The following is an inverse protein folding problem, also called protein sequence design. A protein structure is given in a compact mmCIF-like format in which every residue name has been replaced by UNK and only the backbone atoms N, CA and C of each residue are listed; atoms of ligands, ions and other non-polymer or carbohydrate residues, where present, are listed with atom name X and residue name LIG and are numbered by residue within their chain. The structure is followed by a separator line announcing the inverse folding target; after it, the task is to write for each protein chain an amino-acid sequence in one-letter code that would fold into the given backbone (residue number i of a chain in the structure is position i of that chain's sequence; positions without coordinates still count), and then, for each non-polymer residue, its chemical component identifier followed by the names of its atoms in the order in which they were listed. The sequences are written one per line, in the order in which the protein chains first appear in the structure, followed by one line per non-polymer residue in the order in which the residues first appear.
data_IF_587451069014
#
_entry.id   IF_587451069014
#
_cell.length_a   1.000
_cell.length_b   1.000
_cell.length_c   1.000
_cell.angle_alpha   90.00
_cell.angle_beta   90.00
_cell.angle_gamma   90.00
#
_symmetry.space_group_name_H-M   'P 1'
#
loop_
_entity.id
_entity.type
_entity.pdbx_description
1 polymer ?
#
# COMPACT_ATOMS: atom_id res chain seq x y z
N UNK A 1 25.09 -37.03 -15.78
CA UNK A 1 25.72 -37.70 -14.73
C UNK A 1 26.44 -36.31 -13.73
N UNK A 2 25.93 -36.46 -12.67
CA UNK A 2 26.05 -35.81 -10.93
C UNK A 2 25.14 -34.76 -11.30
N UNK A 3 24.29 -34.82 -10.59
CA UNK A 3 23.38 -33.75 -9.95
C UNK A 3 24.37 -33.31 -8.68
N UNK A 4 24.30 -32.21 -8.32
CA UNK A 4 24.94 -32.19 -7.16
C UNK A 4 23.41 -30.93 -6.69
N UNK A 5 22.62 -31.05 -5.38
CA UNK A 5 22.12 -30.68 -4.56
C UNK A 5 22.45 -29.63 -3.61
N UNK A 6 22.07 -27.97 -3.22
CA UNK A 6 22.64 -27.46 -2.50
C UNK A 6 21.22 -27.51 -1.61
N UNK A 7 21.20 -28.44 -0.50
CA UNK A 7 20.49 -27.48 0.92
C UNK A 7 20.46 -26.59 1.43
N UNK A 8 19.42 -25.89 1.97
CA UNK A 8 19.63 -24.61 2.85
C UNK A 8 19.41 -25.05 4.14
N UNK A 9 19.92 -24.94 4.98
CA UNK A 9 19.94 -25.35 6.45
C UNK A 9 19.44 -24.13 7.29
N UNK A 10 18.07 -24.31 7.43
CA UNK A 10 17.56 -23.43 8.53
C UNK A 10 18.02 -23.48 9.50
N UNK A 11 18.40 -22.63 10.61
CA UNK A 11 18.67 -22.49 11.86
C UNK A 11 17.72 -21.91 12.60
N UNK A 12 17.27 -22.49 13.20
CA UNK A 12 16.33 -21.74 14.48
C UNK A 12 16.90 -21.78 15.99
N UNK A 13 17.06 -20.89 15.90
CA UNK A 13 17.63 -20.47 17.53
C UNK A 13 16.39 -20.39 18.17
N UNK A 14 16.27 -21.59 19.17
CA UNK A 14 15.61 -21.90 20.48
C UNK A 14 16.00 -20.87 21.79
N UNK A 15 15.07 -20.15 22.06
CA UNK A 15 15.85 -19.75 23.68
C UNK A 15 14.68 -20.66 24.41
N UNK A 16 15.55 -21.07 25.02
CA UNK A 16 14.91 -22.22 26.53
C UNK A 16 14.59 -21.19 27.66
N UNK A 17 13.75 -21.12 28.45
CA UNK A 17 13.63 -20.83 29.39
C UNK A 17 12.91 -21.53 30.39
N UNK A 18 14.28 -22.17 31.04
CA UNK A 18 13.88 -23.23 32.45
C UNK A 18 12.63 -22.78 33.26
N UNK A 19 11.63 -23.73 33.84
CA UNK A 19 10.84 -23.23 34.61
C UNK A 19 11.42 -23.90 36.00
N UNK A 20 11.81 -23.15 37.16
CA UNK A 20 12.09 -23.64 38.43
C UNK A 20 10.85 -24.24 39.18
N UNK A 21 11.26 -25.26 39.60
CA UNK A 21 10.45 -25.72 40.36
C UNK A 21 10.16 -25.08 41.60
N UNK A 22 9.18 -24.71 42.90
CA UNK A 22 9.05 -24.49 43.80
C UNK A 22 9.00 -25.41 44.61
N UNK A 23 9.30 -26.14 45.61
CA UNK A 23 9.27 -27.50 46.25
C UNK A 23 8.87 -26.91 47.69
N UNK A 24 7.07 -26.87 48.22
CA UNK A 24 6.87 -26.42 49.28
C UNK A 24 6.96 -27.77 50.44
N UNK A 25 8.40 -27.88 50.97
CA UNK A 25 8.64 -28.27 52.51
C UNK A 25 7.48 -28.70 53.34
N UNK A 26 7.46 -29.78 53.65
CA UNK A 26 6.43 -29.94 54.62
C UNK A 26 7.34 -30.58 55.87
N UNK A 27 7.17 -29.45 56.90
CA UNK A 27 7.30 -29.93 58.13
C UNK A 27 6.12 -30.69 59.53
N UNK A 28 6.94 -31.42 59.71
CA UNK A 28 5.59 -32.51 60.97
C UNK A 28 5.65 -31.51 62.34
N UNK A 29 5.03 -31.73 62.92
CA UNK A 29 5.56 -31.58 64.07
C UNK A 29 4.71 -30.90 65.17
N UNK A 30 3.77 -31.35 66.52
CA UNK A 30 3.42 -30.62 67.78
C UNK A 30 2.21 -30.67 68.20
N UNK A 31 1.93 -32.21 68.28
CA UNK A 31 0.89 -32.13 69.60
C UNK A 31 1.24 -31.35 70.86
N UNK A 32 -0.08 -30.35 71.40
CA UNK A 32 -0.16 -30.81 72.95
C UNK A 32 -1.47 -30.18 72.87
N UNK A 33 -1.76 -31.33 73.54
CA UNK A 33 -3.20 -30.99 74.67
C UNK A 33 -3.48 -30.69 75.79
N UNK A 34 -5.03 -30.30 75.82
CA UNK A 34 -5.51 -30.10 77.65
C UNK A 34 -7.22 -30.10 77.09
N UNK A 35 -7.82 -30.88 77.76
CA UNK A 35 -9.01 -31.60 78.66
C UNK A 35 -10.19 -30.33 78.64
N UNK A 36 -10.83 -31.49 78.42
CA UNK A 36 -12.29 -31.59 78.96
C UNK A 36 -12.66 -30.89 80.09
N UNK A 37 -13.63 -29.91 79.96
CA UNK A 37 -14.69 -29.72 81.40
C UNK A 37 -15.88 -29.87 80.92
N UNK A 38 -16.33 -30.81 81.94
CA UNK A 38 -17.98 -31.15 81.15
C UNK A 38 -18.93 -30.04 82.17
N UNK A 39 -20.04 -29.88 81.57
CA UNK A 39 -21.49 -30.12 82.34
C UNK A 39 -22.33 -29.10 81.67
N UNK A 40 -23.27 -29.46 80.97
CA UNK A 40 -24.50 -28.95 81.78
C UNK A 40 -25.50 -29.68 80.16
N UNK A 41 -26.45 -30.04 80.32
CA UNK A 41 -27.23 -30.83 79.74
C UNK A 41 -28.03 -29.51 78.83
N UNK A 42 -29.37 -30.40 78.41
CA UNK A 42 -29.91 -29.57 77.30
C UNK A 42 -31.53 -28.69 77.52
N UNK A 43 -31.47 -27.87 76.96
CA UNK A 43 -32.86 -26.99 76.46
C UNK A 43 -32.57 -25.88 74.70
N UNK A 44 -33.32 -26.68 73.83
CA UNK A 44 -34.81 -26.65 73.30
C UNK A 44 -34.70 -25.14 72.81
N UNK A 45 -34.87 -25.49 71.31
CA UNK A 45 -35.90 -24.76 70.62
C UNK A 45 -35.46 -24.22 69.86
N UNK A 46 -35.31 -24.35 68.63
CA UNK A 46 -35.95 -24.29 67.07
C UNK A 46 -35.03 -23.04 66.67
N UNK A 47 -33.66 -23.46 66.22
CA UNK A 47 -33.01 -22.46 65.14
C UNK A 47 -32.98 -23.08 63.83
N UNK A 48 -34.01 -23.25 63.15
CA UNK A 48 -33.59 -23.29 61.76
C UNK A 48 -31.89 -23.18 61.29
N UNK A 49 -31.51 -23.91 60.37
CA UNK A 49 -30.02 -23.58 59.74
C UNK A 49 -30.75 -22.53 58.34
N UNK A 50 -30.92 -21.08 58.41
CA UNK A 50 -31.04 -20.43 57.67
C UNK A 50 -30.57 -19.18 58.17
N UNK A 51 -29.20 -19.64 57.58
CA UNK A 51 -28.76 -17.67 57.18
C UNK A 51 -26.94 -18.94 56.39
N UNK A 52 -27.41 -18.83 55.08
CA UNK A 52 -26.31 -19.03 54.41
C UNK A 52 -26.20 -17.32 54.47
N UNK A 53 -25.04 -16.72 54.56
CA UNK A 53 -25.21 -15.36 54.39
C UNK A 53 -24.09 -15.16 53.73
N UNK A 54 -24.98 -14.90 52.58
CA UNK A 54 -24.92 -14.15 51.33
C UNK A 54 -24.58 -13.25 51.91
N UNK A 55 -23.24 -12.14 52.20
CA UNK A 55 -22.95 -11.03 52.00
C UNK A 55 -23.18 -10.16 51.16
N UNK A 56 -24.23 -9.12 51.38
CA UNK A 56 -24.63 -8.69 49.95
C UNK A 56 -23.73 -8.07 49.49
N UNK A 57 -23.54 -8.18 48.33
CA UNK A 57 -22.63 -7.98 47.26
C UNK A 57 -23.45 -6.39 47.31
N UNK A 58 -22.07 -5.48 47.78
CA UNK A 58 -22.41 -3.91 47.42
C UNK A 58 -22.21 -3.55 46.56
N UNK A 59 -23.45 -2.13 46.00
CA UNK A 59 -23.73 -1.81 45.03
C UNK A 59 -22.94 -0.43 45.63
N UNK A 60 -21.51 -0.06 44.76
CA UNK A 60 -21.01 1.02 45.66
C UNK A 60 -21.08 2.72 45.06
N UNK A 61 -21.61 2.44 43.92
CA UNK A 61 -21.48 3.85 43.55
C UNK A 61 -22.99 4.11 42.60
N UNK A 62 -24.11 2.55 42.99
CA UNK A 62 -25.51 2.94 43.09
C UNK A 62 -26.52 2.84 41.42
N UNK A 63 -25.59 2.20 40.48
CA UNK A 63 -26.12 2.28 39.36
C UNK A 63 -27.08 1.21 38.56
N UNK A 64 -26.79 0.40 40.05
CA UNK A 64 -27.98 -0.92 39.67
C UNK A 64 -26.92 -2.54 39.44
N UNK A 65 -25.86 -2.24 38.98
CA UNK A 65 -24.81 -3.65 39.24
C UNK A 65 -23.73 -3.73 40.53
N UNK A 66 -23.61 -4.67 41.33
CA UNK A 66 -22.85 -4.63 41.98
C UNK A 66 -21.32 -5.41 41.55
N UNK A 67 -20.27 -4.99 42.30
CA UNK A 67 -19.37 -5.49 42.00
C UNK A 67 -18.87 -6.89 41.67
N UNK A 68 -19.80 -7.90 41.73
CA UNK A 68 -19.52 -9.09 40.93
C UNK A 68 -19.77 -9.12 39.19
N UNK A 69 -20.01 -8.17 38.89
CA UNK A 69 -20.89 -7.76 37.81
C UNK A 69 -20.97 -6.47 37.18
N UNK A 70 -19.98 -5.79 37.94
CA UNK A 70 -19.57 -4.23 37.43
C UNK A 70 -17.86 -4.25 37.35
N UNK A 71 -17.28 -4.07 36.38
CA UNK A 71 -16.06 -3.79 36.31
C UNK A 71 -14.69 -2.38 37.10
N UNK A 72 -15.83 -1.68 37.48
CA UNK A 72 -15.62 -0.26 38.05
C UNK A 72 -16.45 -0.13 39.07
N UNK A 73 -16.72 -0.44 40.27
CA UNK A 73 -17.73 -0.34 40.97
C UNK A 73 -18.13 0.87 41.78
N UNK A 74 -17.04 1.53 41.37
CA UNK A 74 -16.82 3.18 41.70
C UNK A 74 -17.35 4.16 41.13
N UNK A 75 -17.36 3.77 39.82
CA UNK A 75 -17.60 4.71 39.01
C UNK A 75 -19.21 4.30 38.03
N UNK A 76 -20.25 4.69 38.37
CA UNK A 76 -21.86 4.48 37.65
C UNK A 76 -22.07 5.41 36.48
N UNK A 77 -20.67 5.00 35.26
CA UNK A 77 -21.01 5.41 34.24
C UNK A 77 -20.29 3.71 33.37
N UNK A 78 -19.50 3.27 34.29
CA UNK A 78 -18.94 1.69 33.59
C UNK A 78 -19.48 0.73 34.82
N UNK A 79 -20.54 0.03 33.62
CA UNK A 79 -21.66 -1.20 34.06
C UNK A 79 -21.80 -1.92 32.83
N UNK A 80 -21.82 -3.15 32.82
CA UNK A 80 -22.35 -3.89 31.93
C UNK A 80 -23.49 -3.70 30.92
N UNK A 81 -24.62 -2.38 30.94
CA UNK A 81 -25.17 -1.67 30.37
C UNK A 81 -24.98 -0.43 29.98
N UNK A 82 -23.53 0.05 30.31
CA UNK A 82 -23.39 0.96 29.49
C UNK A 82 -22.83 1.39 27.71
N UNK A 83 -22.53 2.34 27.52
CA UNK A 83 -22.53 2.36 26.04
C UNK A 83 -20.99 2.62 25.82
N UNK A 84 -20.10 1.93 25.14
CA UNK A 84 -18.86 1.81 24.92
C UNK A 84 -18.55 3.28 24.17
N UNK A 85 -17.11 4.01 24.52
CA UNK A 85 -17.04 5.40 24.02
C UNK A 85 -15.50 5.29 23.37
N UNK A 86 -14.41 5.89 22.89
CA UNK A 86 -13.54 5.89 22.51
C UNK A 86 -12.37 7.02 23.61
N UNK A 87 -12.40 6.61 25.08
CA UNK A 87 -11.52 6.79 25.73
C UNK A 87 -10.75 6.23 26.74
N UNK A 88 -10.27 4.70 26.17
CA UNK A 88 -9.09 3.45 26.29
C UNK A 88 -10.05 3.15 27.51
N UNK A 89 -11.25 2.60 28.17
CA UNK A 89 -11.82 1.60 29.35
C UNK A 89 -12.94 1.11 28.75
N UNK A 90 -12.87 -0.22 29.26
CA UNK A 90 -13.90 -0.97 28.79
C UNK A 90 -15.13 -0.90 29.55
N UNK A 91 -15.82 0.24 28.87
CA UNK A 91 -17.18 1.13 29.46
C UNK A 91 -18.32 -0.07 29.92
N UNK A 92 -18.48 -0.85 28.84
CA UNK A 92 -19.57 -2.17 29.13
C UNK A 92 -18.89 -3.39 29.73
N UNK A 93 -17.92 -3.70 30.54
CA UNK A 93 -17.24 -4.96 31.17
C UNK A 93 -17.64 -5.70 30.35
N UNK A 94 -17.49 -5.94 29.01
CA UNK A 94 -17.70 -7.19 27.73
C UNK A 94 -16.30 -7.59 28.07
N UNK A 95 -14.75 -6.84 28.48
CA UNK A 95 -13.81 -7.38 28.35
C UNK A 95 -13.03 -6.98 27.41
N UNK A 96 -13.56 -6.12 26.73
CA UNK A 96 -13.11 -5.29 25.14
C UNK A 96 -12.96 -3.99 25.35
N UNK A 97 -11.94 -3.06 25.29
CA UNK A 97 -11.83 -1.80 25.19
C UNK A 97 -11.81 -1.18 23.99
N UNK A 98 -12.85 -0.69 23.90
CA UNK A 98 -13.39 0.69 23.04
C UNK A 98 -13.85 -0.19 21.72
N UNK A 99 -14.55 -1.30 21.85
CA UNK A 99 -15.20 -1.96 20.94
C UNK A 99 -16.38 -1.51 20.79
N UNK A 100 -16.94 -1.54 19.53
CA UNK A 100 -18.24 -0.85 19.17
C UNK A 100 -18.52 0.37 19.39
N UNK A 101 -17.43 1.15 20.38
CA UNK A 101 -17.54 2.36 20.52
C UNK A 101 -18.81 3.39 20.19
N UNK A 102 -19.63 4.61 20.52
CA UNK A 102 -20.45 4.81 19.40
C UNK A 102 -19.89 6.89 19.08
N UNK A 103 -18.59 6.99 19.53
CA UNK A 103 -18.05 7.90 18.79
C UNK A 103 -17.01 7.44 17.94
N UNK A 104 -16.78 6.02 18.11
CA UNK A 104 -15.66 5.45 16.85
C UNK A 104 -15.60 6.40 15.74
N UNK A 105 -14.63 6.60 15.01
CA UNK A 105 -14.13 7.20 13.66
C UNK A 105 -14.93 5.73 12.95
N UNK A 106 -14.86 6.08 11.30
CA UNK A 106 -15.28 5.99 10.32
C UNK A 106 -13.55 5.48 9.36
N UNK A 107 -13.50 4.90 8.99
CA UNK A 107 -11.99 4.81 8.15
C UNK A 107 -12.03 3.73 7.12
N UNK A 108 -11.49 4.21 5.88
CA UNK A 108 -11.74 3.70 4.66
C UNK A 108 -10.08 2.56 4.63
N UNK A 109 -10.39 1.86 3.88
CA UNK A 109 -9.52 0.58 3.32
C UNK A 109 -8.24 1.75 2.02
N UNK A 110 -7.05 1.78 2.53
CA UNK A 110 -5.63 2.28 1.39
C UNK A 110 -5.30 1.20 1.01
N UNK A 111 -5.83 0.46 -0.11
CA UNK A 111 -4.95 -0.93 -0.25
C UNK A 111 -3.80 -0.46 -1.09
N UNK A 112 -3.41 0.33 -1.92
CA UNK A 112 -2.09 0.80 -2.60
C UNK A 112 -1.53 1.95 -1.84
N UNK A 113 -1.70 2.37 -0.38
CA UNK A 113 -1.09 3.81 0.11
C UNK A 113 -0.96 5.00 -0.32
N UNK A 114 -1.90 5.21 -1.42
CA UNK A 114 -1.42 6.89 -1.82
C UNK A 114 -2.02 8.11 -0.82
N UNK A 115 -3.00 7.60 0.21
CA UNK A 115 -3.44 8.44 1.30
C UNK A 115 -4.97 8.92 0.65
N UNK A 116 -5.46 8.09 0.14
CA UNK A 116 -7.17 8.08 -0.23
C UNK A 116 -7.53 6.77 -0.15
N UNK A 117 -8.54 6.33 0.15
CA UNK A 117 -9.49 5.49 0.29
C UNK A 117 -10.54 4.91 -0.02
N UNK A 118 -10.82 3.68 -0.12
CA UNK A 118 -11.58 2.95 -0.48
C UNK A 118 -13.23 3.42 -0.07
N UNK A 119 -14.24 4.16 -0.74
CA UNK A 119 -15.30 4.28 -0.04
C UNK A 119 -16.35 2.99 0.73
N UNK A 120 -16.04 1.96 -0.25
CA UNK A 120 -16.77 0.80 -0.44
C UNK A 120 -16.36 -0.51 0.82
N UNK A 121 -15.01 -0.09 1.58
CA UNK A 121 -14.99 -0.64 2.92
C UNK A 121 -14.12 0.34 3.42
N UNK A 122 -15.51 0.43 4.31
CA UNK A 122 -15.29 1.25 5.26
C UNK A 122 -15.03 0.39 7.17
N UNK A 123 -14.53 0.75 7.66
CA UNK A 123 -13.99 0.24 9.34
C UNK A 123 -14.78 1.22 10.44
N UNK A 124 -15.10 1.00 11.69
CA UNK A 124 -14.98 1.43 12.16
C UNK A 124 -14.10 1.73 13.75
N UNK A 125 -13.66 2.17 13.61
CA UNK A 125 -12.48 2.12 14.98
C UNK A 125 -12.28 3.65 15.85
N UNK A 126 -11.62 3.56 17.18
CA UNK A 126 -11.10 4.96 18.13
C UNK A 126 -9.75 5.38 17.25
N UNK A 127 -8.94 4.55 17.16
CA UNK A 127 -7.70 4.75 16.73
C UNK A 127 -7.70 4.09 15.29
N UNK A 128 -6.60 4.56 14.07
CA UNK A 128 -6.67 4.76 12.55
C UNK A 128 -6.22 3.24 12.44
N UNK A 129 -6.69 2.18 11.97
CA UNK A 129 -6.39 1.42 11.52
C UNK A 129 -5.03 0.99 11.00
N UNK A 130 -4.32 0.32 11.13
CA UNK A 130 -3.59 -0.37 9.80
C UNK A 130 -3.71 -0.81 8.28
N UNK A 131 -3.06 0.41 7.34
CA UNK A 131 -3.95 0.50 6.06
C UNK A 131 -5.22 1.03 5.88
N UNK A 132 -5.34 1.81 6.82
CA UNK A 132 -6.71 2.61 6.88
C UNK A 132 -6.81 4.10 6.59
N UNK A 133 -7.36 4.97 6.06
CA UNK A 133 -7.64 6.25 6.06
C UNK A 133 -8.91 6.75 6.36
N UNK A 134 -8.51 8.46 6.62
CA UNK A 134 -9.66 9.14 7.19
C UNK A 134 -10.52 9.75 5.82
N UNK A 135 -9.70 9.31 4.01
CA UNK A 135 -10.45 9.74 3.60
C UNK A 135 -11.18 8.73 2.68
N UNK A 136 -12.61 8.77 1.62
CA UNK A 136 -13.21 7.74 1.44
C UNK A 136 -13.29 7.77 -0.25
N UNK A 137 -12.27 8.85 -1.44
CA UNK A 137 -12.68 9.89 -1.93
C UNK A 137 -12.11 9.05 -3.35
N UNK A 138 -11.02 7.84 -2.76
CA UNK A 138 -10.43 6.88 -4.06
C UNK A 138 -11.71 6.78 -4.76
N UNK A 139 -11.52 6.80 -6.31
CA UNK A 139 -12.43 5.83 -7.27
C UNK A 139 -11.57 4.77 -7.82
N UNK A 140 -10.14 4.26 -7.47
CA UNK A 140 -9.54 3.18 -7.21
C UNK A 140 -8.20 2.90 -6.71
N UNK A 141 -8.62 1.78 -5.82
CA UNK A 141 -7.87 1.26 -4.49
C UNK A 141 -7.34 0.34 -5.15
N UNK A 142 -6.86 0.06 -5.90
CA UNK A 142 -5.56 -1.20 -6.67
C UNK A 142 -4.51 -0.22 -6.92
N UNK A 143 -4.58 0.98 -7.46
CA UNK A 143 -3.62 1.63 -8.35
C UNK A 143 -3.02 3.17 -7.90
N UNK A 144 -2.16 3.35 -7.22
CA UNK A 144 -1.79 4.23 -6.53
C UNK A 144 -1.50 6.07 -7.18
N UNK A 145 -1.64 5.61 -8.39
CA UNK A 145 -1.84 6.68 -9.53
C UNK A 145 -2.89 7.52 -9.86
N UNK A 146 -4.39 6.71 -9.23
CA UNK A 146 -5.36 6.90 -9.76
C UNK A 146 -6.12 7.88 -8.29
N UNK A 147 -6.17 8.94 -7.94
CA UNK A 147 -6.68 9.35 -6.74
C UNK A 147 -7.08 10.73 -6.96
N UNK A 148 -7.84 11.29 -5.91
CA UNK A 148 -8.31 12.74 -6.33
C UNK A 148 -7.66 14.01 -6.36
N UNK A 149 -7.22 14.31 -7.49
CA UNK A 149 -6.50 15.78 -7.86
C UNK A 149 -5.18 15.10 -8.16
N UNK A 150 -5.32 13.79 -8.43
CA UNK A 150 -3.69 13.40 -9.08
C UNK A 150 -4.07 14.10 -11.31
N UNK A 151 -2.63 13.84 -11.17
CA UNK A 151 -2.62 14.00 -12.95
C UNK A 151 -2.89 13.55 -14.11
N UNK A 152 -4.13 13.95 -14.66
CA UNK A 152 -4.66 12.81 -15.86
C UNK A 152 -3.75 12.40 -16.83
N UNK A 153 -3.38 11.05 -16.81
CA UNK A 153 -3.00 10.07 -17.97
C UNK A 153 -3.90 10.33 -19.34
N UNK A 154 -3.54 10.18 -20.75
CA UNK A 154 -3.64 9.51 -21.64
C UNK A 154 -3.65 8.15 -21.88
N UNK A 155 -4.41 7.24 -20.89
CA UNK A 155 -4.38 6.41 -20.88
C UNK A 155 -6.09 5.31 -20.41
N UNK A 156 -7.20 6.35 -20.34
CA UNK A 156 -8.69 5.27 -20.46
C UNK A 156 -9.62 5.69 -19.42
N UNK A 157 -8.59 6.08 -18.47
CA UNK A 157 -8.55 6.19 -17.17
C UNK A 157 -8.73 7.33 -16.67
N UNK A 158 -9.68 7.38 -15.75
CA UNK A 158 -10.09 9.02 -14.83
C UNK A 158 -9.28 9.07 -13.81
N UNK A 159 -7.69 9.27 -13.95
CA UNK A 159 -6.93 9.72 -12.99
C UNK A 159 -7.01 10.19 -11.64
N UNK A 160 -8.05 11.38 -11.84
CA UNK A 160 -7.91 12.33 -10.75
C UNK A 160 -9.52 12.24 -10.23
N UNK A 161 -9.97 11.52 -10.17
CA UNK A 161 -11.58 10.87 -9.67
C UNK A 161 -12.58 11.81 -9.90
N UNK A 162 -12.28 13.22 -11.18
CA UNK A 162 -13.52 14.15 -11.29
C UNK A 162 -14.87 13.78 -12.27
N UNK A 163 -14.70 12.50 -12.45
CA UNK A 163 -15.92 11.52 -13.15
C UNK A 163 -15.72 11.90 -14.68
N UNK A 164 -14.85 12.63 -15.17
CA UNK A 164 -14.31 12.89 -16.68
C UNK A 164 -13.12 11.83 -16.96
N UNK A 165 -12.75 11.30 -17.72
CA UNK A 165 -11.19 10.30 -18.74
C UNK A 165 -10.39 11.08 -19.59
N UNK A 166 -9.33 11.20 -18.80
CA UNK A 166 -8.14 11.63 -19.90
C UNK A 166 -8.43 13.23 -20.39
N UNK A 167 -9.42 14.17 -19.42
CA UNK A 167 -9.58 15.54 -20.24
C UNK A 167 -8.17 16.34 -19.13
N UNK A 168 -7.66 17.46 -20.14
CA UNK A 168 -6.42 18.17 -19.94
C UNK A 168 -5.40 17.31 -21.22
N UNK A 169 -5.36 16.33 -20.13
CA UNK A 169 -4.02 15.27 -20.82
C UNK A 169 -4.13 15.01 -22.24
N UNK A 170 -5.26 14.50 -22.55
CA UNK A 170 -5.12 13.85 -24.29
C UNK A 170 -4.87 15.41 -25.07
N UNK A 171 -4.79 16.31 -24.76
CA UNK A 171 -5.79 17.68 -25.88
C UNK A 171 -4.16 17.77 -27.05
N UNK A 172 -3.06 16.94 -26.79
CA UNK A 172 -1.91 17.04 -27.71
C UNK A 172 -1.47 15.58 -27.83
N UNK A 173 -1.56 14.48 -27.61
CA UNK A 173 -1.47 13.30 -27.82
C UNK A 173 -2.30 12.69 -28.35
N UNK A 174 -2.06 11.78 -29.67
CA UNK A 174 -2.58 10.61 -30.14
C UNK A 174 -2.54 9.09 -29.54
N UNK A 175 -3.69 8.26 -28.92
CA UNK A 175 -3.22 6.95 -28.90
C UNK A 175 -3.39 6.18 -29.75
N UNK A 176 -2.79 5.34 -29.42
CA UNK A 176 -2.50 3.69 -30.72
C UNK A 176 -2.34 2.72 -30.35
N UNK A 177 -3.37 1.85 -30.63
CA UNK A 177 -2.77 0.63 -29.88
C UNK A 177 -2.44 -0.20 -31.52
N UNK A 178 -1.03 -0.98 -31.26
CA UNK A 178 -0.78 -1.45 -32.47
C UNK A 178 0.17 -3.04 -31.42
N UNK A 179 -0.13 -4.30 -31.74
CA UNK A 179 -0.09 -5.56 -31.18
C UNK A 179 -0.69 -5.74 -29.79
N UNK A 180 0.22 -5.93 -28.70
CA UNK A 180 0.16 -6.44 -27.72
C UNK A 180 0.49 -4.29 -26.96
N UNK A 181 0.47 -3.33 -27.81
CA UNK A 181 1.24 -2.35 -27.20
C UNK A 181 0.15 -1.03 -27.50
N UNK A 182 0.43 0.10 -26.27
CA UNK A 182 -0.20 1.08 -26.44
C UNK A 182 1.02 2.22 -27.05
N UNK A 183 0.35 2.91 -27.54
CA UNK A 183 1.43 4.34 -27.86
C UNK A 183 0.55 5.43 -27.88
N UNK A 184 1.44 6.53 -27.35
CA UNK A 184 1.09 7.58 -27.47
C UNK A 184 1.93 8.42 -28.06
N UNK A 185 1.25 9.39 -28.96
CA UNK A 185 2.31 10.27 -30.39
C UNK A 185 2.27 11.46 -29.87
N UNK A 186 2.70 12.66 -28.78
CA UNK A 186 2.56 13.62 -28.21
C UNK A 186 3.31 14.98 -29.22
N UNK A 187 2.92 15.98 -29.15
CA UNK A 187 2.95 17.08 -30.28
C UNK A 187 3.28 18.05 -29.05
N UNK A 188 3.13 18.15 -28.16
CA UNK A 188 4.21 19.33 -26.74
C UNK A 188 5.48 18.54 -26.87
N UNK A 189 6.21 19.77 -26.99
CA UNK A 189 7.90 19.58 -27.04
C UNK A 189 8.60 19.42 -26.22
N UNK A 190 8.99 18.21 -25.76
CA UNK A 190 9.62 18.74 -24.24
C UNK A 190 11.08 18.03 -24.66
N UNK A 191 12.30 18.54 -23.49
CA UNK A 191 13.67 17.64 -23.67
C UNK A 191 13.36 15.90 -23.55
N UNK A 192 14.29 15.55 -23.55
CA UNK A 192 14.97 14.19 -23.53
C UNK A 192 14.19 13.69 -22.29
N UNK A 193 14.96 14.05 -21.29
CA UNK A 193 14.67 13.70 -19.65
C UNK A 193 12.96 14.22 -19.35
N UNK A 194 12.41 15.42 -19.52
CA UNK A 194 10.86 15.32 -18.90
C UNK A 194 9.91 14.76 -19.88
N UNK A 195 10.38 14.31 -21.13
CA UNK A 195 9.52 13.14 -22.30
C UNK A 195 9.19 11.86 -21.19
N UNK A 196 10.78 11.37 -20.89
CA UNK A 196 11.21 10.44 -20.08
C UNK A 196 9.96 10.55 -19.15
N UNK A 197 10.27 11.22 -18.27
CA UNK A 197 9.27 11.51 -16.56
C UNK A 197 8.40 11.30 -17.14
N UNK A 198 7.77 12.37 -18.06
CA UNK A 198 6.03 12.10 -18.85
C UNK A 198 5.29 11.29 -18.94
N UNK A 199 5.90 10.18 -19.83
CA UNK A 199 5.68 8.83 -20.15
C UNK A 199 5.53 7.82 -18.98
N UNK A 200 6.69 8.08 -18.04
CA UNK A 200 6.54 7.60 -16.65
C UNK A 200 5.62 7.58 -15.64
N UNK A 201 5.20 9.17 -15.67
CA UNK A 201 4.18 9.50 -14.64
C UNK A 201 2.60 8.88 -15.38
N UNK A 202 2.23 8.51 -16.61
CA UNK A 202 1.42 7.95 -17.34
C UNK A 202 1.59 6.27 -17.34
N UNK A 203 2.61 5.46 -16.35
CA UNK A 203 2.93 4.80 -16.46
C UNK A 203 3.24 3.99 -17.92
N UNK A 204 3.77 4.80 -18.47
CA UNK A 204 4.36 4.42 -20.02
C UNK A 204 5.83 4.25 -19.65
N UNK A 205 6.72 4.33 -21.02
CA UNK A 205 8.28 4.49 -21.43
C UNK A 205 8.21 5.37 -22.49
N UNK A 206 9.57 6.22 -22.57
CA UNK A 206 9.64 6.51 -23.55
C UNK A 206 9.51 5.26 -24.76
N UNK A 207 8.75 5.35 -26.21
CA UNK A 207 8.87 4.15 -26.74
C UNK A 207 10.52 3.24 -26.99
N UNK A 208 10.25 2.01 -26.88
CA UNK A 208 11.38 0.96 -27.42
C UNK A 208 11.16 0.06 -28.84
N UNK A 209 11.86 0.57 -29.60
CA UNK A 209 11.37 0.17 -31.34
C UNK A 209 12.53 -1.54 -30.99
N UNK A 210 11.61 -2.66 -31.13
CA UNK A 210 12.27 -4.21 -30.73
C UNK A 210 12.38 -4.62 -32.26
N UNK A 211 11.42 -4.13 -33.66
CA UNK A 211 11.63 -4.30 -34.77
C UNK A 211 11.18 -3.94 -35.91
N UNK A 212 11.62 -4.05 -37.11
CA UNK A 212 11.63 -3.25 -38.29
C UNK A 212 10.06 -2.67 -38.86
N UNK A 213 8.70 -3.97 -37.97
CA UNK A 213 7.38 -3.47 -38.56
C UNK A 213 6.91 -2.30 -37.41
N UNK A 214 7.87 -2.75 -36.21
CA UNK A 214 7.43 -1.67 -35.34
C UNK A 214 7.60 -0.25 -35.98
N UNK A 215 8.92 -0.10 -36.04
CA UNK A 215 9.56 1.03 -36.79
C UNK A 215 8.97 1.50 -37.96
N UNK A 216 8.39 1.02 -38.69
CA UNK A 216 7.43 0.75 -39.57
C UNK A 216 6.11 1.75 -39.54
N UNK A 217 5.53 1.06 -38.50
CA UNK A 217 4.17 1.75 -38.07
C UNK A 217 4.49 3.29 -37.11
N UNK A 218 5.28 2.82 -36.20
CA UNK A 218 5.31 4.16 -35.85
C UNK A 218 6.02 5.57 -37.06
N UNK A 219 6.54 5.23 -37.90
CA UNK A 219 6.63 6.17 -39.16
C UNK A 219 5.76 6.72 -39.69
N UNK A 220 4.75 5.40 -39.94
CA UNK A 220 3.27 6.03 -40.70
C UNK A 220 2.45 6.58 -39.69
N UNK A 221 2.60 6.09 -38.40
CA UNK A 221 1.91 7.33 -37.38
C UNK A 221 1.86 8.64 -36.98
N UNK A 222 3.25 8.79 -36.95
CA UNK A 222 4.30 10.44 -36.92
C UNK A 222 3.55 11.19 -38.07
N UNK A 223 4.31 10.29 -39.48
CA UNK A 223 3.18 10.97 -40.70
C UNK A 223 2.22 11.43 -40.79
N UNK A 224 1.03 10.74 -39.89
CA UNK A 224 -0.71 10.54 -40.19
C UNK A 224 -0.67 11.96 -38.81
N UNK A 225 -0.22 11.67 -37.95
CA UNK A 225 -0.04 12.79 -36.72
C UNK A 225 0.56 14.19 -36.67
N UNK A 226 1.53 14.35 -37.59
CA UNK A 226 2.11 15.44 -38.02
C UNK A 226 3.11 16.36 -37.01
N UNK A 227 2.96 15.49 -35.79
CA UNK A 227 3.93 15.92 -34.64
C UNK A 227 5.38 16.49 -34.92
N UNK A 228 5.97 16.00 -36.27
CA UNK A 228 7.13 16.23 -36.31
C UNK A 228 8.52 14.90 -36.01
N UNK A 229 9.79 15.41 -35.48
CA UNK A 229 10.41 14.73 -35.03
C UNK A 229 10.32 14.45 -33.22
N UNK A 230 10.64 13.27 -33.18
CA UNK A 230 9.81 12.68 -32.03
C UNK A 230 10.72 11.81 -30.93
N UNK A 231 11.09 12.68 -30.05
CA UNK A 231 12.55 11.43 -29.05
C UNK A 231 11.38 9.83 -28.84
N UNK A 232 12.83 8.76 -28.68
CA UNK A 232 12.17 7.64 -28.46
C UNK A 232 12.86 7.09 -27.49
N UNK A 233 12.87 5.95 -27.01
CA UNK A 233 13.15 5.71 -25.57
C UNK A 233 15.31 5.25 -25.34
N UNK A 234 15.95 5.43 -26.55
CA UNK A 234 17.28 4.76 -27.01
C UNK A 234 17.85 6.21 -26.68
N UNK A 235 19.03 5.79 -25.53
CA UNK A 235 19.98 6.51 -25.21
C UNK A 235 21.28 6.01 -24.90
N UNK A 236 23.06 6.56 -24.50
CA UNK A 236 23.49 6.45 -23.97
C UNK A 236 24.49 7.25 -23.08
N UNK A 237 23.38 8.29 -22.48
CA UNK A 237 23.87 8.61 -21.70
C UNK A 237 24.44 8.64 -20.69
N UNK A 238 25.52 9.31 -20.24
CA UNK A 238 26.89 9.19 -19.20
C UNK A 238 27.74 8.65 -19.27
N UNK A 239 28.63 9.47 -18.65
CA UNK A 239 30.23 9.39 -19.50
C UNK A 239 30.80 8.35 -20.00
N UNK A 240 30.21 6.74 -18.95
CA UNK A 240 30.52 5.17 -19.43
C UNK A 240 29.85 4.67 -20.54
N UNK A 241 29.08 5.32 -20.79
CA UNK A 241 28.03 4.81 -22.02
C UNK A 241 28.04 5.45 -23.31
N UNK A 242 29.65 6.26 -23.83
CA UNK A 242 29.15 6.79 -24.64
C UNK A 242 29.59 6.29 -26.15
N UNK A 243 28.62 5.78 -27.16
CA UNK A 243 28.72 4.77 -28.09
C UNK A 243 27.63 3.68 -28.00
N UNK A 244 27.30 3.51 -26.70
CA UNK A 244 26.47 1.91 -26.00
C UNK A 244 24.99 2.58 -26.23
N UNK A 245 24.44 2.70 -26.98
CA UNK A 245 22.75 3.34 -26.33
C UNK A 245 22.10 2.23 -26.37
N UNK A 246 21.06 2.52 -24.98
CA UNK A 246 20.44 1.15 -24.37
C UNK A 246 19.03 2.20 -24.08
N UNK A 247 18.11 1.11 -24.25
CA UNK A 247 16.79 1.50 -24.33
C UNK A 247 16.40 1.68 -22.56
N UNK A 248 15.29 2.80 -22.36
CA UNK A 248 14.80 3.53 -20.93
C UNK A 248 14.49 2.60 -20.73
N UNK A 249 13.48 1.26 -20.74
CA UNK A 249 12.64 0.66 -20.86
C UNK A 249 13.55 -0.49 -19.80
N UNK A 250 14.68 -0.64 -20.07
CA UNK A 250 15.67 -2.17 -20.01
C UNK A 250 15.06 -2.99 -20.93
N UNK A 251 14.69 -2.72 -21.79
CA UNK A 251 14.14 -3.87 -22.78
C UNK A 251 15.91 -4.08 -23.63
N UNK A 252 15.76 -5.45 -23.55
CA UNK A 252 16.98 -5.74 -24.63
C UNK A 252 16.60 -6.25 -26.13
N UNK A 253 16.62 -4.61 -27.14
CA UNK A 253 16.07 -4.69 -28.53
C UNK A 253 17.64 -5.27 -29.37
N UNK A 254 17.21 -6.18 -30.27
CA UNK A 254 18.46 -6.19 -31.56
C UNK A 254 18.19 -5.96 -32.17
N UNK A 255 17.19 -4.94 -32.72
CA UNK A 255 16.75 -3.86 -33.86
C UNK A 255 17.98 -2.73 -34.06
N UNK A 256 18.57 -2.53 -34.95
CA UNK A 256 19.39 -1.23 -35.04
C UNK A 256 19.62 -0.59 -36.05
N UNK A 257 18.62 -1.00 -36.85
CA UNK A 257 18.63 -0.90 -38.39
C UNK A 257 18.06 0.58 -38.68
N UNK A 258 17.28 1.19 -37.54
CA UNK A 258 16.68 2.13 -37.79
C UNK A 258 17.53 3.63 -38.01
N UNK A 259 18.75 3.68 -37.94
CA UNK A 259 19.55 4.54 -37.57
C UNK A 259 19.71 5.06 -39.23
N UNK A 260 19.50 6.81 -39.84
CA UNK A 260 20.13 7.36 -40.33
C UNK A 260 21.74 6.99 -41.09
N UNK A 261 21.60 6.89 -42.24
CA UNK A 261 23.25 7.25 -42.64
C UNK A 261 24.15 8.39 -42.38
N UNK A 262 25.21 8.01 -41.55
CA UNK A 262 26.38 8.17 -40.76
C UNK A 262 25.85 8.81 -39.54
N UNK A 263 24.95 8.18 -38.81
CA UNK A 263 24.46 8.60 -37.71
C UNK A 263 24.49 6.86 -36.77
N UNK A 264 24.48 6.68 -35.38
CA UNK A 264 24.93 8.07 -34.60
C UNK A 264 26.03 8.59 -34.77
N UNK A 265 26.60 9.94 -34.63
CA UNK A 265 27.75 10.94 -35.00
C UNK A 265 28.34 11.44 -33.92
N UNK A 266 27.58 11.74 -32.96
CA UNK A 266 27.76 11.89 -31.54
C UNK A 266 28.01 13.65 -31.95
N UNK A 267 27.72 14.64 -32.65
CA UNK A 267 27.72 15.89 -33.58
C UNK A 267 28.27 16.99 -31.96
N UNK A 268 29.45 17.57 -31.99
CA UNK A 268 29.53 18.50 -30.73
C UNK A 268 29.87 17.36 -29.42
N UNK A 269 29.58 16.67 -29.77
CA UNK A 269 29.74 15.45 -28.35
C UNK A 269 29.32 15.42 -27.33
N UNK A 270 28.43 15.18 -27.50
CA UNK A 270 27.14 15.53 -26.71
C UNK A 270 25.62 15.36 -27.42
N UNK A 271 25.59 14.28 -27.84
CA UNK A 271 23.87 13.68 -28.48
C UNK A 271 23.72 12.32 -28.04
N UNK A 272 23.27 12.60 -26.72
CA UNK A 272 23.24 12.06 -26.23
C UNK A 272 21.63 11.04 -26.28
N UNK A 273 20.96 11.50 -26.69
CA UNK A 273 19.41 10.88 -26.91
C UNK A 273 19.19 11.24 -27.98
N UNK A 274 18.05 10.14 -28.39
CA UNK A 274 17.85 9.45 -29.82
C UNK A 274 16.38 10.07 -30.23
N UNK A 275 15.97 10.61 -31.34
CA UNK A 275 14.83 11.10 -31.93
C UNK A 275 14.68 10.23 -33.72
N UNK A 276 13.12 9.80 -33.48
CA UNK A 276 13.05 9.90 -34.97
C UNK A 276 13.01 11.42 -36.17
N UNK A 277 13.75 11.23 -36.92
CA UNK A 277 14.06 12.51 -37.44
C UNK A 277 13.23 12.85 -39.15
N UNK A 278 12.07 13.84 -38.99
CA UNK A 278 11.87 14.00 -40.36
C UNK A 278 12.59 14.27 -41.00
N UNK A 279 13.54 14.93 -41.33
CA UNK A 279 14.04 15.79 -42.27
C UNK A 279 14.95 14.09 -43.00
N UNK A 280 14.78 13.17 -42.43
CA UNK A 280 15.68 12.23 -42.40
C UNK A 280 14.59 10.42 -42.65
N UNK A 281 13.18 10.91 -43.29
CA UNK A 281 12.29 10.19 -43.38
C UNK A 281 12.52 9.10 -41.98
N UNK A 282 12.38 9.46 -40.83
CA UNK A 282 12.37 9.05 -39.71
C UNK A 282 13.09 8.50 -39.22
N UNK A 283 14.44 8.03 -40.23
CA UNK A 283 15.23 7.56 -39.54
C UNK A 283 15.87 7.67 -38.10
N UNK A 284 16.72 7.15 -37.41
CA UNK A 284 17.28 7.63 -36.34
C UNK A 284 18.21 8.62 -36.14
N UNK A 285 18.51 9.22 -35.35
CA UNK A 285 19.25 10.76 -35.29
C UNK A 285 19.66 10.66 -33.71
N UNK A 286 20.74 10.75 -33.26
CA UNK A 286 21.21 11.18 -31.76
C UNK A 286 21.14 12.47 -31.78
N UNK A 287 20.88 13.31 -30.57
CA UNK A 287 20.52 14.41 -31.04
C UNK A 287 20.99 15.07 -29.03
N UNK A 288 21.15 16.41 -28.85
CA UNK A 288 21.39 16.61 -27.68
C UNK A 288 19.62 16.54 -26.55
N UNK A 289 20.13 15.53 -25.41
CA UNK A 289 18.50 15.65 -24.55
C UNK A 289 18.48 17.05 -24.26
N UNK A 290 18.91 18.28 -24.23
CA UNK A 290 18.10 19.23 -24.24
C UNK A 290 17.38 20.21 -24.97
N UNK A 291 17.08 19.61 -26.10
CA UNK A 291 16.80 19.84 -27.10
C UNK A 291 14.66 19.29 -27.14
N UNK A 292 14.20 20.81 -26.94
CA UNK A 292 12.59 20.21 -27.11
C UNK A 292 11.66 20.00 -28.71
N UNK A 293 11.88 18.67 -28.85
CA UNK A 293 10.74 17.88 -29.80
C UNK A 293 9.57 17.41 -29.16
N UNK A 294 8.49 16.64 -30.34
CA UNK A 294 7.57 15.90 -29.76
C UNK A 294 8.33 14.58 -28.88
N UNK A 295 7.49 13.52 -28.94
CA UNK A 295 7.85 12.31 -28.04
C UNK A 295 6.57 11.49 -28.20
N UNK A 296 7.32 10.45 -28.70
CA UNK A 296 6.49 8.92 -28.24
C UNK A 296 6.54 8.23 -26.47
N UNK A 297 5.54 8.09 -26.16
CA UNK A 297 5.16 6.97 -25.28
C UNK A 297 4.53 5.68 -25.47
N UNK A 298 5.43 4.31 -25.06
CA UNK A 298 4.84 3.18 -25.48
C UNK A 298 4.44 2.49 -23.92
N UNK A 299 3.30 1.74 -23.66
CA UNK A 299 3.17 1.21 -22.25
C UNK A 299 2.51 -0.77 -23.28
N UNK A 300 2.74 -1.54 -22.52
CA UNK A 300 1.87 -3.07 -22.52
C UNK A 300 0.96 -3.16 -21.78
N UNK A 301 0.41 -3.79 -22.24
CA UNK A 301 -0.90 -4.29 -21.59
C UNK A 301 -0.64 -5.39 -20.58
#
# INVERSE_FOLDING_TARGET
MHTTRLGFLLILAGCAGDPTLLEIGKTDGGETGLRLDSGLSPRDSGLTPQDSGEVPVLDEDGDGFTADEDCDDSNAAINPDATEICDGVDNNCDGTIDQNAEDASTWYADEDGDGFGNADDPQEACDTPDGFVSDNTDCNDEEARIFPGAEEACDGLDNDCSGQTDEEACTDCTQVSYQDHTYQFCADTKTWTDARDQCTLWGYSLTTIEDEAEDQMLNEYITRTEIGSAWIGLNDRGEENEGNFTWVSGLESSYVDGWSANEPNSYGGNEDCVEKREDFAWAWNDLRCDDEIAFICEGSF
#
